data_IF_506211797779
#
_entry.id   IF_506211797779
#
_cell.length_a   1.000
_cell.length_b   1.000
_cell.length_c   1.000
_cell.angle_alpha   90.00
_cell.angle_beta   90.00
_cell.angle_gamma   90.00
#
_symmetry.space_group_name_H-M   'P 1'
#
loop_
_entity.id
_entity.type
_entity.pdbx_description
1 polymer ?
#
# COMPACT_ATOMS: atom_id res chain seq x y z
N UNK A 1 24.31 6.96 7.37
CA UNK A 1 23.79 6.25 8.56
C UNK A 1 22.03 5.54 7.49
N UNK A 2 22.11 4.19 7.37
CA UNK A 2 21.05 3.73 6.52
C UNK A 2 20.12 3.01 7.61
N UNK A 3 18.73 3.42 7.26
CA UNK A 3 17.92 3.17 8.41
C UNK A 3 16.61 2.61 7.50
N UNK A 4 15.77 1.40 7.82
CA UNK A 4 14.59 0.71 7.50
C UNK A 4 13.92 1.65 8.42
N UNK A 5 13.53 2.75 8.15
CA UNK A 5 12.45 3.48 9.15
C UNK A 5 13.25 4.03 10.24
N UNK A 6 12.46 4.50 11.43
CA UNK A 6 12.68 5.16 12.48
C UNK A 6 13.30 3.99 13.76
N UNK A 7 14.00 2.92 13.39
CA UNK A 7 14.00 2.05 14.31
C UNK A 7 15.26 2.87 14.69
N UNK A 8 15.25 2.79 16.11
CA UNK A 8 16.50 3.07 16.65
C UNK A 8 17.48 2.24 16.77
N UNK A 9 18.31 2.66 16.61
CA UNK A 9 20.02 2.09 16.91
C UNK A 9 20.43 1.06 18.52
N UNK A 10 20.05 0.14 18.05
CA UNK A 10 19.82 -0.73 19.67
C UNK A 10 21.48 -0.26 20.49
N UNK A 11 22.87 -0.09 19.44
CA UNK A 11 23.84 0.23 19.64
C UNK A 11 23.98 1.34 20.28
N UNK A 12 24.26 1.09 21.43
CA UNK A 12 24.43 2.55 22.06
C UNK A 12 25.94 3.14 22.64
N UNK A 13 26.19 4.25 21.44
CA UNK A 13 27.46 4.61 20.96
C UNK A 13 27.29 5.97 20.47
N UNK A 14 28.75 6.60 20.89
CA UNK A 14 28.35 7.88 20.70
C UNK A 14 28.13 8.10 19.42
N UNK A 15 27.67 9.25 18.55
CA UNK A 15 27.44 9.62 16.88
C UNK A 15 29.11 9.01 16.06
N UNK A 16 29.86 9.39 16.74
CA UNK A 16 31.05 8.83 15.94
C UNK A 16 31.56 7.96 15.64
N UNK A 17 31.14 6.76 16.75
CA UNK A 17 31.34 5.52 16.62
C UNK A 17 31.15 4.71 14.63
N UNK A 18 32.17 3.90 14.61
CA UNK A 18 31.60 3.32 13.22
C UNK A 18 31.65 2.22 13.96
N UNK A 19 30.66 1.56 13.54
CA UNK A 19 30.25 -0.33 13.55
C UNK A 19 30.72 -1.07 12.94
N UNK A 20 31.38 -2.11 13.83
CA UNK A 20 31.78 -3.24 13.31
C UNK A 20 30.53 -4.57 12.54
N UNK A 21 30.88 -4.87 11.72
CA UNK A 21 30.10 -5.78 10.52
C UNK A 21 29.46 -6.23 11.38
N UNK A 22 29.38 -6.83 11.99
CA UNK A 22 28.45 -7.61 13.08
C UNK A 22 27.12 -7.46 14.02
N UNK A 23 27.83 -5.86 14.69
CA UNK A 23 26.87 -4.83 14.83
C UNK A 23 25.81 -4.30 14.44
N UNK A 24 26.42 -4.35 13.08
CA UNK A 24 25.36 -4.32 12.07
C UNK A 24 24.27 -4.94 11.64
N UNK A 25 24.88 -6.06 11.68
CA UNK A 25 23.67 -7.33 10.90
C UNK A 25 23.00 -7.73 12.07
N UNK A 26 23.41 -7.33 13.74
CA UNK A 26 22.39 -7.78 14.99
C UNK A 26 21.58 -6.67 14.74
N UNK A 27 22.25 -5.23 14.22
CA UNK A 27 21.01 -3.94 14.53
C UNK A 27 19.75 -4.43 13.16
N UNK A 28 20.61 -5.12 11.97
CA UNK A 28 19.69 -5.37 11.03
C UNK A 28 18.45 -6.75 11.18
N UNK A 29 19.07 -7.65 12.27
CA UNK A 29 18.17 -8.78 13.03
C UNK A 29 16.82 -8.14 14.14
N UNK A 30 17.72 -7.48 14.88
CA UNK A 30 16.51 -6.36 15.60
C UNK A 30 15.19 -5.64 14.54
N UNK A 31 15.86 -5.21 13.39
CA UNK A 31 14.77 -4.34 12.43
C UNK A 31 13.94 -5.35 12.37
N UNK A 32 14.34 -6.44 11.67
CA UNK A 32 12.99 -7.68 11.09
C UNK A 32 12.18 -8.12 12.38
N UNK A 33 12.87 -8.30 13.37
CA UNK A 33 12.03 -8.48 14.33
C UNK A 33 11.04 -7.45 14.80
N UNK A 34 11.40 -6.33 15.09
CA UNK A 34 10.61 -5.14 15.09
C UNK A 34 9.32 -4.77 14.28
N UNK A 35 9.13 -5.16 13.06
CA UNK A 35 8.85 -4.91 11.74
C UNK A 35 7.71 -5.98 12.01
N UNK A 36 7.89 -7.19 12.67
CA UNK A 36 7.61 -8.61 12.82
C UNK A 36 6.07 -8.19 13.56
N UNK A 37 5.78 -7.15 14.37
CA UNK A 37 4.66 -6.84 15.20
C UNK A 37 3.30 -6.44 14.85
N UNK A 38 3.11 -6.00 13.85
CA UNK A 38 1.53 -5.50 13.54
C UNK A 38 0.76 -6.09 13.11
N UNK A 39 -0.47 -5.82 12.56
CA UNK A 39 -1.41 -6.61 11.42
C UNK A 39 -1.35 -6.35 10.07
N UNK A 40 -1.73 -7.85 9.63
CA UNK A 40 -0.80 -8.12 8.14
C UNK A 40 -1.81 -9.09 7.40
N UNK A 41 -1.68 -8.80 6.32
CA UNK A 41 -1.77 -10.43 5.06
C UNK A 41 -1.42 -11.83 5.61
N UNK A 42 -1.49 -12.67 5.73
CA UNK A 42 -0.79 -13.65 6.07
C UNK A 42 -0.07 -14.57 4.64
N UNK A 43 1.18 -14.59 5.67
CA UNK A 43 2.55 -14.67 4.91
C UNK A 43 2.58 -15.69 4.01
N UNK A 44 2.02 -17.10 4.96
CA UNK A 44 2.40 -18.74 5.07
C UNK A 44 1.32 -18.49 3.55
N UNK A 45 0.44 -17.94 3.36
CA UNK A 45 -0.59 -17.81 2.17
C UNK A 45 -0.18 -17.72 1.16
N UNK A 46 0.59 -16.10 1.24
CA UNK A 46 1.25 -15.97 0.05
C UNK A 46 2.50 -16.00 -0.67
N UNK A 47 3.29 -16.61 0.68
CA UNK A 47 4.62 -16.90 0.18
C UNK A 47 4.99 -18.26 0.95
N UNK A 48 4.10 -19.58 0.57
CA UNK A 48 4.68 -20.46 1.02
C UNK A 48 5.73 -21.11 0.59
N UNK A 49 6.39 -21.84 1.18
CA UNK A 49 8.01 -22.48 1.26
C UNK A 49 7.71 -23.81 0.73
N UNK A 50 9.13 -24.44 0.06
CA UNK A 50 9.13 -25.88 -0.38
C UNK A 50 7.88 -26.05 -1.85
N UNK A 51 7.56 -27.53 -1.62
CA UNK A 51 6.96 -27.72 -2.92
C UNK A 51 5.15 -27.32 -2.64
N UNK A 52 4.90 -26.55 -1.23
CA UNK A 52 4.05 -25.68 -1.71
C UNK A 52 3.31 -24.88 -2.50
N UNK A 53 4.51 -23.75 -2.49
CA UNK A 53 4.58 -23.00 -3.60
C UNK A 53 4.25 -23.65 -5.18
N UNK A 54 4.14 -24.78 -5.37
CA UNK A 54 4.07 -25.68 -6.78
C UNK A 54 2.40 -25.94 -6.28
N UNK A 55 1.41 -26.11 -5.59
CA UNK A 55 0.53 -26.78 -5.52
C UNK A 55 -0.88 -25.60 -4.57
N UNK A 56 -0.11 -24.69 -3.96
CA UNK A 56 -1.11 -24.10 -3.42
C UNK A 56 -0.40 -22.93 -3.17
N UNK A 57 -1.27 -21.64 -2.19
CA UNK A 57 -0.67 -20.50 -1.87
C UNK A 57 -1.33 -19.16 -3.26
N UNK A 58 -1.59 -17.70 -2.44
CA UNK A 58 -2.29 -16.87 -3.42
C UNK A 58 -0.99 -16.23 -4.26
N UNK A 59 -1.17 -15.60 -5.12
CA UNK A 59 -0.50 -14.89 -5.89
C UNK A 59 -0.80 -13.27 -5.74
N UNK A 60 -0.29 -12.14 -6.30
CA UNK A 60 -0.58 -10.96 -5.71
C UNK A 60 -1.41 -10.58 -7.03
N UNK A 61 -1.02 -10.73 -8.08
CA UNK A 61 -1.76 -10.72 -9.39
C UNK A 61 -3.35 -11.21 -9.19
N UNK A 62 -3.55 -12.16 -8.67
CA UNK A 62 -4.91 -12.85 -8.43
C UNK A 62 -5.61 -11.76 -7.38
N UNK A 63 -4.75 -11.71 -6.20
CA UNK A 63 -5.62 -10.60 -5.63
C UNK A 63 -6.21 -9.36 -6.13
N UNK A 64 -5.08 -8.41 -7.12
CA UNK A 64 -5.57 -7.60 -7.48
C UNK A 64 -6.88 -7.87 -8.81
N UNK A 65 -6.69 -8.94 -9.15
CA UNK A 65 -8.12 -9.29 -9.98
C UNK A 65 -9.28 -9.41 -9.87
N UNK A 66 -9.10 -10.16 -8.41
CA UNK A 66 -10.64 -10.44 -7.41
C UNK A 66 -10.80 -8.92 -6.87
N UNK A 67 -10.19 -8.07 -6.53
CA UNK A 67 -10.36 -6.97 -6.26
C UNK A 67 -10.67 -5.85 -7.25
N UNK A 68 -10.63 -6.04 -8.08
CA UNK A 68 -11.31 -5.23 -10.15
C UNK A 68 -12.23 -5.76 -10.13
N UNK A 69 -12.55 -7.32 -10.01
CA UNK A 69 -13.94 -7.60 -10.20
C UNK A 69 -14.95 -7.55 -9.35
N UNK A 70 -14.26 -7.33 -8.03
CA UNK A 70 -15.60 -6.82 -7.00
C UNK A 70 -16.15 -5.46 -6.73
N UNK A 71 -14.99 -4.55 -6.65
CA UNK A 71 -14.95 -2.82 -6.21
C UNK A 71 -16.00 -2.57 -7.73
N UNK A 72 -16.81 -1.74 -6.96
CA UNK A 72 -17.49 -1.28 -7.89
C UNK A 72 -17.65 0.49 -7.75
N UNK A 73 -16.61 0.66 -7.25
CA UNK A 73 -16.46 2.51 -6.53
C UNK A 73 -17.50 2.71 -5.92
N UNK A 74 -18.00 1.91 -5.00
CA UNK A 74 -19.72 2.39 -4.02
C UNK A 74 -19.88 1.38 -2.72
N UNK A 75 -18.99 0.22 -3.30
CA UNK A 75 -19.03 -1.37 -2.04
C UNK A 75 -17.52 -1.52 -1.30
N UNK A 76 -17.14 -0.38 -1.14
CA UNK A 76 -15.57 -0.79 -0.27
C UNK A 76 -15.52 -1.72 1.04
N UNK A 77 -16.99 -1.26 1.90
CA UNK A 77 -16.85 -2.27 2.82
C UNK A 77 -17.29 -3.94 2.71
N UNK A 78 -18.34 -3.78 1.67
CA UNK A 78 -18.32 -5.41 1.08
C UNK A 78 -17.04 -6.22 0.59
N UNK A 79 -16.31 -5.65 -0.28
CA UNK A 79 -14.93 -5.47 -0.65
C UNK A 79 -14.07 -5.80 0.30
N UNK A 80 -13.66 -4.92 1.73
CA UNK A 80 -13.31 -5.07 2.68
C UNK A 80 -13.48 -5.92 3.77
N UNK A 81 -14.87 -6.89 4.19
CA UNK A 81 -15.12 -7.61 4.44
C UNK A 81 -14.58 -9.04 3.76
N UNK A 82 -14.80 -8.91 2.94
CA UNK A 82 -14.15 -10.33 1.66
C UNK A 82 -13.00 -10.18 2.18
N UNK A 83 -12.04 -9.29 1.86
CA UNK A 83 -10.54 -9.53 1.71
C UNK A 83 -10.23 -9.67 3.20
N UNK A 84 -10.68 -9.11 4.01
CA UNK A 84 -10.35 -9.62 5.55
C UNK A 84 -10.64 -10.89 5.83
N UNK A 85 -11.79 -11.44 5.55
CA UNK A 85 -11.91 -13.50 5.69
C UNK A 85 -11.23 -13.86 4.59
N UNK A 86 -10.66 -13.48 3.71
CA UNK A 86 -10.01 -14.01 2.61
C UNK A 86 -8.56 -14.71 3.31
N UNK A 87 -7.83 -13.20 3.45
CA UNK A 87 -6.48 -12.99 3.66
C UNK A 87 -5.76 -12.17 5.03
N UNK A 88 -6.73 -11.90 5.48
CA UNK A 88 -6.31 -11.61 6.87
C UNK A 88 -6.13 -12.01 8.04
N UNK A 89 -5.20 -11.87 8.68
CA UNK A 89 -4.56 -11.95 9.92
C UNK A 89 -5.07 -10.95 11.04
N UNK A 90 -5.00 -11.20 11.94
CA UNK A 90 -4.80 -9.86 12.91
C UNK A 90 -5.16 -10.62 14.48
N UNK A 91 -5.35 -10.03 15.44
CA UNK A 91 -4.92 -9.92 17.25
C UNK A 91 -5.86 -9.26 17.29
N UNK A 92 -6.47 -7.97 16.99
CA UNK A 92 -7.82 -7.34 17.00
C UNK A 92 -8.99 -7.57 17.07
N UNK A 93 -9.61 -7.67 17.77
CA UNK A 93 -11.46 -8.05 17.59
C UNK A 93 -12.14 -7.19 16.06
N UNK A 94 -11.59 -5.69 15.98
CA UNK A 94 -12.48 -5.03 14.61
C UNK A 94 -11.45 -4.43 14.53
N UNK A 95 -10.88 -4.06 13.34
CA UNK A 95 -10.31 -2.86 12.71
C UNK A 95 -11.10 -2.50 11.10
N UNK A 96 -10.82 -1.09 11.28
CA UNK A 96 -11.32 -0.59 10.07
C UNK A 96 -10.34 -0.30 8.90
N UNK A 97 -9.00 -0.16 9.45
CA UNK A 97 -7.91 0.25 8.49
C UNK A 97 -7.07 -0.94 7.84
N UNK A 98 -6.76 -1.02 7.17
CA UNK A 98 -5.45 -2.31 6.49
C UNK A 98 -4.20 -1.46 6.41
N UNK A 99 -3.27 -1.97 6.92
CA UNK A 99 -2.04 -1.67 6.93
C UNK A 99 -1.07 -3.14 5.79
N UNK A 100 -0.57 -3.02 4.35
CA UNK A 100 -0.21 -4.14 4.33
C UNK A 100 1.15 -4.57 4.88
N UNK A 101 0.66 -5.22 5.29
CA UNK A 101 2.29 -6.37 6.24
C UNK A 101 2.07 -7.76 5.97
N UNK A 102 3.20 -8.36 6.39
CA UNK A 102 3.04 -9.76 6.38
C UNK A 102 3.18 -10.89 7.65
N UNK A 103 2.09 -11.52 7.59
CA UNK A 103 2.51 -12.07 9.30
C UNK A 103 2.15 -13.75 9.28
N UNK A 104 2.95 -14.40 9.90
CA UNK A 104 2.47 -15.87 9.91
C UNK A 104 1.17 -16.00 10.99
N UNK A 105 0.56 -17.41 10.22
CA UNK A 105 -0.11 -17.59 11.69
C UNK A 105 0.18 -18.27 13.09
N UNK A 106 1.54 -18.28 13.22
CA UNK A 106 2.47 -18.66 14.51
C UNK A 106 2.98 -17.60 14.67
N UNK A 107 3.31 -16.10 14.09
CA UNK A 107 3.32 -15.04 14.83
C UNK A 107 2.21 -14.62 15.32
N UNK A 108 0.70 -14.72 14.87
CA UNK A 108 -0.31 -13.81 15.33
C UNK A 108 -0.68 -14.95 16.68
N UNK A 109 -0.53 -15.83 16.53
CA UNK A 109 -0.89 -16.61 18.19
C UNK A 109 0.54 -16.23 19.26
N UNK A 110 1.39 -15.94 18.78
CA UNK A 110 2.56 -15.22 19.91
C UNK A 110 1.72 -14.10 20.38
N UNK A 111 1.30 -13.30 19.14
CA UNK A 111 0.74 -12.09 19.60
C UNK A 111 -0.47 -12.34 20.21
N UNK A 112 -1.19 -13.37 20.66
CA UNK A 112 -2.78 -13.48 20.91
C UNK A 112 -2.45 -13.37 22.22
N UNK A 113 -1.68 -14.49 22.55
CA UNK A 113 -1.35 -15.50 23.55
C UNK A 113 -0.30 -14.01 25.01
N UNK A 114 0.29 -13.16 24.10
CA UNK A 114 1.13 -12.45 24.94
C UNK A 114 0.42 -10.97 25.08
N UNK A 115 -0.82 -10.57 24.19
CA UNK A 115 -1.79 -9.76 24.55
C UNK A 115 -2.45 -9.43 25.87
N UNK A 116 -1.98 -8.98 26.47
CA UNK A 116 -3.04 -8.42 28.18
C UNK A 116 -4.25 -7.67 27.82
N UNK A 117 -4.44 -6.45 27.04
CA UNK A 117 -5.63 -5.93 26.74
C UNK A 117 -5.52 -4.97 25.27
N UNK A 118 -6.41 -4.91 24.80
CA UNK A 118 -6.18 -4.28 23.56
C UNK A 118 -7.58 -3.29 23.70
N UNK A 119 -6.96 -2.03 23.75
CA UNK A 119 -7.85 -0.52 23.29
C UNK A 119 -8.01 -0.24 21.87
N UNK A 120 -9.11 -0.28 21.76
CA UNK A 120 -9.74 -0.27 20.22
C UNK A 120 -10.34 1.92 20.06
N UNK A 121 -9.33 2.73 20.63
CA UNK A 121 -9.03 3.57 20.39
C UNK A 121 -8.26 4.64 20.14
N UNK A 122 -8.09 5.61 19.81
CA UNK A 122 -6.79 6.49 19.15
C UNK A 122 -6.36 7.23 20.40
N UNK A 123 -5.36 6.91 21.17
CA UNK A 123 -4.00 7.62 21.77
C UNK A 123 -4.03 9.23 21.32
N UNK A 124 -4.60 10.25 22.34
CA UNK A 124 -4.41 12.01 22.09
C UNK A 124 -2.99 11.80 22.77
N UNK A 125 -3.17 12.12 23.68
CA UNK A 125 -1.60 12.01 24.59
C UNK A 125 -1.47 11.49 25.51
N UNK A 126 -0.16 11.59 26.32
CA UNK A 126 0.10 10.87 27.85
C UNK A 126 0.12 12.28 28.67
N UNK A 127 -0.37 12.33 29.40
CA UNK A 127 -0.87 13.40 30.30
C UNK A 127 0.04 12.74 31.63
N UNK A 128 1.54 13.40 32.08
CA UNK A 128 1.74 13.37 33.69
C UNK A 128 2.05 14.32 34.16
N UNK A 129 1.01 13.44 35.33
CA UNK A 129 0.96 14.96 36.59
C UNK A 129 1.61 14.70 38.07
N UNK A 130 1.35 15.33 38.61
CA UNK A 130 2.01 14.67 40.03
C UNK A 130 1.23 13.47 40.92
N UNK A 131 0.25 12.54 40.42
CA UNK A 131 0.07 11.90 40.82
C UNK A 131 0.15 10.10 39.81
N UNK A 132 0.38 10.45 38.94
CA UNK A 132 0.79 9.24 37.87
C UNK A 132 0.50 9.55 36.55
N UNK A 133 1.16 8.87 35.62
CA UNK A 133 1.31 9.32 33.90
C UNK A 133 -0.18 8.77 33.54
N UNK A 134 -1.08 9.34 32.90
CA UNK A 134 -2.41 8.81 32.00
C UNK A 134 -2.34 8.88 31.00
N UNK A 135 -2.92 7.68 30.03
CA UNK A 135 -3.19 8.02 28.58
C UNK A 135 -4.58 8.93 28.22
N UNK A 136 -4.70 9.91 27.31
CA UNK A 136 -5.95 10.33 26.86
C UNK A 136 -6.24 9.64 25.77
N UNK A 137 -7.65 9.44 25.59
CA UNK A 137 -7.95 8.35 24.62
C UNK A 137 -9.22 9.64 23.62
N UNK A 138 -9.13 9.41 22.42
CA UNK A 138 -9.91 10.19 21.27
C UNK A 138 -11.38 10.21 21.57
N UNK A 139 -11.82 8.88 22.24
CA UNK A 139 -13.56 9.04 23.34
C UNK A 139 -13.31 9.57 24.47
N UNK A 140 -12.23 10.42 24.71
CA UNK A 140 -12.55 11.79 26.12
C UNK A 140 -12.12 10.08 27.18
N UNK A 141 -11.57 8.75 27.46
CA UNK A 141 -11.52 7.62 28.29
C UNK A 141 -10.08 8.43 28.50
N UNK A 142 -9.87 7.97 29.98
CA UNK A 142 -8.40 8.24 30.85
C UNK A 142 -8.10 6.83 31.43
N UNK A 143 -6.74 6.18 30.86
CA UNK A 143 -6.52 4.53 31.39
C UNK A 143 -5.06 5.51 32.03
N UNK A 144 -4.69 5.24 33.62
CA UNK A 144 -3.32 5.03 34.14
C UNK A 144 -2.38 4.07 33.46
N UNK A 145 -1.33 4.61 33.19
CA UNK A 145 0.25 4.19 32.96
C UNK A 145 0.73 3.41 33.91
N UNK A 146 0.84 2.14 34.34
CA UNK A 146 2.13 1.53 35.07
C UNK A 146 3.49 2.09 35.08
N UNK A 147 4.01 2.74 36.24
CA UNK A 147 5.72 2.61 36.33
C UNK A 147 6.30 1.62 35.41
N UNK A 148 7.39 2.23 34.71
CA UNK A 148 7.90 1.46 33.84
C UNK A 148 7.30 0.62 32.67
N UNK A 149 6.31 1.18 32.28
CA UNK A 149 5.71 1.03 30.91
C UNK A 149 6.52 1.19 30.06
N UNK A 150 6.61 0.88 28.59
CA UNK A 150 7.23 1.38 27.59
C UNK A 150 5.79 1.89 26.68
N UNK A 151 5.82 2.86 26.01
CA UNK A 151 5.20 3.59 24.74
C UNK A 151 5.64 3.17 23.66
N UNK A 152 5.02 2.44 22.66
CA UNK A 152 5.59 1.94 20.98
C UNK A 152 4.64 2.74 20.41
N UNK A 153 5.13 3.49 19.89
CA UNK A 153 4.08 4.51 18.61
C UNK A 153 4.81 3.82 17.15
N UNK A 154 3.89 3.38 16.76
CA UNK A 154 4.23 3.02 15.21
C UNK A 154 4.09 3.88 14.02
N UNK A 155 3.35 4.67 14.42
CA UNK A 155 2.54 5.74 13.51
C UNK A 155 3.23 6.64 13.02
N UNK A 156 3.58 7.16 11.65
CA UNK A 156 3.48 8.14 11.12
C UNK A 156 4.81 8.77 10.36
N UNK A 157 4.88 8.35 8.94
CA UNK A 157 5.67 9.85 8.36
C UNK A 157 5.62 9.97 6.32
N UNK A 158 4.25 8.95 6.13
CA UNK A 158 3.81 8.93 5.37
C UNK A 158 2.69 10.27 4.66
N UNK A 159 2.11 11.12 4.98
CA UNK A 159 0.96 11.53 5.12
C UNK A 159 1.17 13.27 5.47
N UNK A 160 2.03 14.16 5.77
CA UNK A 160 2.16 15.26 6.40
C UNK A 160 2.65 15.86 5.70
N UNK A 161 2.84 16.20 4.31
CA UNK A 161 3.63 17.45 3.06
C UNK A 161 1.98 17.42 2.65
N UNK A 162 1.25 18.58 2.72
CA UNK A 162 0.57 19.53 1.83
C UNK A 162 1.34 19.78 0.68
N UNK A 163 1.34 19.16 -0.69
CA UNK A 163 1.85 19.75 -1.56
C UNK A 163 1.05 20.25 -2.69
N UNK A 164 0.97 21.65 -3.51
CA UNK A 164 0.07 21.99 -4.75
C UNK A 164 0.00 20.44 -5.41
N UNK A 165 -1.12 20.02 -5.89
CA UNK A 165 -1.47 19.41 -7.11
C UNK A 165 -0.57 19.86 -7.95
N UNK A 166 0.33 18.87 -9.00
CA UNK A 166 0.52 18.41 -10.23
C UNK A 166 0.67 17.57 -10.90
N UNK A 167 0.08 17.87 -12.70
CA UNK A 167 -0.49 16.70 -13.02
C UNK A 167 0.67 15.73 -13.13
N UNK A 168 0.65 14.74 -13.69
CA UNK A 168 1.75 13.23 -14.01
C UNK A 168 2.15 14.06 -15.09
N UNK A 169 1.45 15.12 -16.10
CA UNK A 169 2.44 15.35 -17.44
C UNK A 169 2.29 17.13 -17.73
N UNK A 170 3.22 17.58 -17.88
CA UNK A 170 3.43 19.07 -17.65
C UNK A 170 2.54 19.66 -19.24
N UNK A 171 2.02 20.73 -18.88
CA UNK A 171 1.26 21.25 -19.66
C UNK A 171 1.93 21.03 -21.53
N UNK A 172 3.14 21.26 -21.24
CA UNK A 172 4.11 21.38 -22.73
C UNK A 172 4.34 19.91 -23.35
N UNK A 173 4.07 18.87 -22.24
CA UNK A 173 4.72 17.41 -22.50
C UNK A 173 5.73 16.91 -22.26
N UNK A 174 6.66 17.69 -21.85
CA UNK A 174 8.39 17.88 -22.16
C UNK A 174 8.95 17.43 -20.71
N UNK A 175 7.59 16.87 -19.33
CA UNK A 175 8.24 16.82 -17.88
C UNK A 175 6.77 15.80 -17.16
N UNK A 176 7.28 14.37 -17.28
CA UNK A 176 7.02 13.93 -16.10
C UNK A 176 6.96 13.68 -14.87
N UNK A 177 5.81 13.67 -14.19
CA UNK A 177 5.97 13.67 -12.50
C UNK A 177 5.80 12.81 -11.81
N UNK A 178 6.05 12.28 -10.76
CA UNK A 178 5.80 11.20 -10.19
C UNK A 178 5.52 11.40 -8.40
N UNK A 179 3.95 11.14 -8.35
CA UNK A 179 3.64 11.53 -7.15
C UNK A 179 2.26 11.55 -6.42
N UNK A 180 2.07 11.91 -5.51
CA UNK A 180 0.39 10.65 -4.88
C UNK A 180 -0.76 11.86 -5.22
N UNK A 181 -0.25 13.11 -5.54
CA UNK A 181 -1.49 13.88 -6.30
C UNK A 181 -2.01 13.85 -7.56
N UNK A 182 -0.90 13.19 -8.75
CA UNK A 182 -1.36 12.77 -9.91
C UNK A 182 -0.98 11.32 -10.06
N UNK A 183 -1.63 10.37 -9.22
CA UNK A 183 -1.01 9.08 -9.17
C UNK A 183 -1.58 8.19 -10.23
N UNK A 184 -0.26 7.51 -11.50
CA UNK A 184 -0.98 7.00 -12.50
C UNK A 184 -0.61 5.44 -12.12
N UNK A 185 -0.62 4.76 -11.07
CA UNK A 185 -0.49 3.88 -10.67
C UNK A 185 -0.55 3.09 -8.73
N UNK A 186 -0.82 2.15 -8.59
CA UNK A 186 -0.43 1.79 -7.25
C UNK A 186 0.65 2.09 -6.07
N UNK A 187 1.65 2.19 -7.13
CA UNK A 187 2.68 2.48 -6.44
C UNK A 187 3.91 3.18 -7.08
N UNK A 188 4.54 4.27 -6.75
CA UNK A 188 5.45 5.39 -7.37
C UNK A 188 6.29 4.52 -8.15
N UNK A 189 7.11 3.25 -7.98
CA UNK A 189 8.29 2.62 -8.79
C UNK A 189 7.62 1.92 -9.77
N UNK A 190 5.73 1.35 -9.69
CA UNK A 190 5.01 1.20 -11.06
C UNK A 190 4.74 2.45 -11.84
N UNK A 191 4.67 3.44 -11.32
CA UNK A 191 4.25 4.50 -11.68
C UNK A 191 5.70 5.54 -12.55
N UNK A 192 6.57 5.39 -11.94
CA UNK A 192 7.98 6.05 -12.71
C UNK A 192 8.42 4.64 -13.63
N UNK A 193 8.24 3.42 -13.36
CA UNK A 193 8.68 2.55 -14.48
C UNK A 193 7.51 2.86 -15.61
N UNK A 194 6.44 2.57 -15.95
CA UNK A 194 5.71 2.21 -17.20
C UNK A 194 5.07 4.02 -17.34
N UNK A 195 5.24 4.83 -16.59
CA UNK A 195 5.30 6.36 -17.04
C UNK A 195 6.24 6.84 -17.77
N UNK A 196 7.38 6.29 -17.57
CA UNK A 196 8.79 6.87 -18.03
C UNK A 196 8.86 6.05 -19.46
N UNK A 197 8.57 4.73 -19.79
CA UNK A 197 8.25 4.02 -21.01
C UNK A 197 7.25 4.77 -22.07
N UNK A 198 6.02 5.15 -21.34
CA UNK A 198 4.99 5.90 -22.52
C UNK A 198 5.48 7.12 -22.44
N UNK A 199 6.55 8.27 -21.75
CA UNK A 199 6.95 8.92 -21.63
C UNK A 199 8.26 9.21 -23.29
N UNK A 200 8.57 8.26 -22.80
CA UNK A 200 10.09 8.26 -24.08
C UNK A 200 9.76 7.50 -25.21
N UNK A 201 8.47 7.00 -24.92
CA UNK A 201 7.84 6.05 -26.88
C UNK A 201 6.73 7.28 -27.07
N UNK A 202 6.65 8.22 -26.60
CA UNK A 202 6.17 9.81 -27.20
C UNK A 202 4.69 8.95 -27.29
N UNK A 203 3.95 8.54 -25.98
CA UNK A 203 2.99 7.91 -26.05
C UNK A 203 1.82 7.66 -25.04
N UNK A 204 2.64 8.81 -24.06
CA UNK A 204 2.00 9.45 -22.49
C UNK A 204 0.90 10.46 -22.71
N UNK A 205 0.82 11.28 -23.21
CA UNK A 205 -0.66 12.29 -23.44
C UNK A 205 -1.47 11.24 -24.25
N UNK A 206 -1.47 10.69 -25.28
CA UNK A 206 -2.70 9.68 -25.78
C UNK A 206 -3.39 8.40 -25.31
N UNK A 207 -2.02 7.94 -24.29
CA UNK A 207 -2.39 6.85 -23.14
C UNK A 207 -3.84 6.46 -22.99
N UNK A 208 -4.54 7.76 -22.44
CA UNK A 208 -5.28 7.68 -21.79
C UNK A 208 -5.67 7.37 -20.61
N UNK A 209 -4.03 7.61 -19.41
CA UNK A 209 -4.33 6.74 -18.36
C UNK A 209 -4.93 8.19 -17.64
N UNK A 210 -5.63 7.20 -16.30
CA UNK A 210 -6.18 7.62 -15.54
C UNK A 210 -5.30 8.17 -14.40
N UNK A 211 -5.48 9.30 -13.76
CA UNK A 211 -5.00 9.92 -12.53
C UNK A 211 -5.65 10.04 -11.10
N UNK A 212 -5.08 10.13 -10.14
CA UNK A 212 -5.84 9.87 -8.97
C UNK A 212 -5.36 10.58 -8.14
N UNK A 213 -5.84 12.21 -7.07
CA UNK A 213 -5.18 12.19 -6.29
C UNK A 213 -5.62 11.31 -4.92
N UNK A 214 -4.39 10.76 -4.23
CA UNK A 214 -4.27 9.82 -3.59
C UNK A 214 -4.27 10.92 -1.77
N UNK A 215 -3.33 11.49 -2.17
CA UNK A 215 -3.68 12.39 -0.84
C UNK A 215 -5.53 12.87 -0.64
N UNK A 216 -5.43 13.30 -1.35
CA UNK A 216 -7.29 14.24 -1.32
C UNK A 216 -7.78 13.18 -1.24
N UNK A 217 -7.93 12.02 -1.86
CA UNK A 217 -8.95 10.28 -1.56
C UNK A 217 -8.66 9.62 0.00
N UNK A 218 -7.25 9.69 -0.05
CA UNK A 218 -6.86 9.30 1.86
C UNK A 218 -7.68 10.17 2.55
N UNK A 219 -7.88 11.50 2.41
CA UNK A 219 -8.32 12.45 3.47
C UNK A 219 -9.82 12.31 3.55
N UNK A 220 -10.22 12.18 2.17
CA UNK A 220 -12.01 11.78 2.12
C UNK A 220 -12.36 10.32 2.98
N UNK A 221 -10.98 9.58 2.38
CA UNK A 221 -12.14 7.85 3.41
C UNK A 221 -10.66 6.91 3.25
N UNK A 222 -9.95 6.87 4.19
CA UNK A 222 -9.16 5.59 4.03
C UNK A 222 -9.20 4.25 3.88
N UNK A 223 -10.69 3.85 3.80
CA UNK A 223 -11.43 2.73 3.22
C UNK A 223 -11.31 2.71 1.62
N UNK A 224 -12.26 3.51 0.86
CA UNK A 224 -12.13 3.45 -0.33
C UNK A 224 -10.85 3.28 -0.79
N UNK A 225 -9.98 4.12 -0.30
CA UNK A 225 -8.27 4.54 -0.75
C UNK A 225 -7.81 3.08 -1.30
N UNK A 226 -7.42 2.11 -0.56
CA UNK A 226 -7.34 0.36 -1.02
C UNK A 226 -7.80 0.04 -2.37
N UNK A 227 -8.82 -0.41 -2.56
CA UNK A 227 -9.64 -0.82 -3.90
C UNK A 227 -9.65 0.22 -5.11
N UNK A 228 -9.68 1.64 -4.67
CA UNK A 228 -9.22 2.69 -5.69
C UNK A 228 -7.82 2.34 -6.20
N UNK A 229 -6.89 2.10 -5.41
CA UNK A 229 -5.61 1.81 -5.85
C UNK A 229 -5.75 0.86 -6.93
N UNK A 230 -6.20 -0.35 -6.67
CA UNK A 230 -6.29 -1.93 -7.54
C UNK A 230 -6.93 -1.60 -8.42
N UNK A 231 -8.39 -0.91 -8.53
CA UNK A 231 -9.03 -0.49 -9.70
C UNK A 231 -8.10 0.49 -10.51
N UNK A 232 -7.36 1.42 -10.21
CA UNK A 232 -6.38 2.91 -11.41
C UNK A 232 -5.13 1.98 -11.84
N UNK A 233 -4.70 0.97 -10.86
CA UNK A 233 -3.95 0.27 -11.60
C UNK A 233 -4.10 -1.00 -12.49
N UNK A 234 -5.38 -1.69 -12.27
CA UNK A 234 -5.69 -2.59 -13.51
C UNK A 234 -6.34 -2.16 -14.80
N UNK A 235 -6.91 -0.51 -14.48
CA UNK A 235 -6.99 0.24 -15.43
C UNK A 235 -5.76 0.64 -16.26
N UNK A 236 -4.90 1.03 -15.49
CA UNK A 236 -3.79 1.65 -16.41
C UNK A 236 -2.56 0.65 -16.73
N UNK A 237 -2.74 -0.33 -16.33
CA UNK A 237 -1.37 -1.27 -16.53
C UNK A 237 -2.37 -1.91 -17.83
N UNK A 238 -3.43 -1.97 -17.86
CA UNK A 238 -4.54 -2.70 -19.23
C UNK A 238 -3.60 -1.81 -20.32
N UNK A 239 -4.42 -0.81 -19.93
CA UNK A 239 -3.62 0.52 -21.25
C UNK A 239 -2.01 0.81 -21.04
N UNK A 240 -1.20 0.52 -20.67
CA UNK A 240 -0.11 0.22 -20.26
C UNK A 240 0.63 -1.40 -21.81
N UNK A 241 -0.21 -2.41 -21.33
CA UNK A 241 -0.16 -3.41 -22.22
C UNK A 241 -0.65 -3.64 -23.59
N UNK A 242 -1.68 -2.75 -24.28
CA UNK A 242 -1.89 -2.14 -25.69
C UNK A 242 -0.62 -1.10 -26.51
N UNK A 243 -0.21 -0.40 -25.58
CA UNK A 243 0.61 0.69 -25.56
C UNK A 243 2.09 0.67 -25.46
N UNK A 244 2.80 -0.21 -25.17
CA UNK A 244 4.13 -0.60 -25.19
C UNK A 244 4.32 -1.93 -25.65
N UNK A 245 5.89 -2.62 -26.17
CA UNK A 245 6.20 -3.63 -26.63
C UNK A 245 6.11 -4.54 -24.98
N UNK A 246 6.12 -5.98 -25.31
CA UNK A 246 5.97 -7.08 -24.43
C UNK A 246 7.46 -7.22 -23.78
N UNK A 247 8.34 -6.59 -24.36
CA UNK A 247 9.99 -6.83 -23.44
C UNK A 247 9.76 -5.92 -22.69
N UNK A 248 8.81 -4.52 -22.52
CA UNK A 248 8.61 -3.73 -21.65
C UNK A 248 8.57 -3.99 -20.05
N UNK A 249 7.52 -5.40 -20.11
CA UNK A 249 6.70 -6.20 -19.22
C UNK A 249 7.67 -6.95 -18.66
N UNK A 250 8.54 -7.63 -19.13
CA UNK A 250 9.38 -8.88 -18.90
C UNK A 250 10.36 -8.71 -18.20
N UNK A 251 10.72 -7.09 -18.31
CA UNK A 251 11.76 -5.97 -17.83
C UNK A 251 11.10 -5.64 -16.91
N UNK A 252 10.28 -5.55 -16.35
CA UNK A 252 9.72 -4.82 -15.20
C UNK A 252 9.99 -5.80 -14.07
N UNK A 253 11.06 -5.78 -13.35
CA UNK A 253 11.58 -6.70 -12.12
C UNK A 253 10.68 -6.35 -10.82
N UNK A 254 9.85 -5.76 -11.01
CA UNK A 254 8.76 -5.43 -10.33
C UNK A 254 7.54 -6.32 -10.06
N UNK A 255 7.62 -7.89 -9.99
CA UNK A 255 6.87 -8.59 -10.04
C UNK A 255 6.67 -9.73 -8.58
N UNK A 256 5.75 -9.50 -7.92
CA UNK A 256 5.17 -9.86 -6.59
C UNK A 256 5.48 -11.68 -7.00
N UNK A 257 4.23 -11.91 -7.94
CA UNK A 257 4.55 -13.37 -8.34
C UNK A 257 5.49 -13.97 -8.55
N UNK A 258 7.05 -13.62 -8.33
CA UNK A 258 8.29 -14.26 -8.77
C UNK A 258 8.52 -15.26 -8.06
N UNK A 259 7.98 -15.23 -6.58
CA UNK A 259 7.99 -16.35 -5.79
C UNK A 259 7.63 -18.06 -6.21
N UNK A 260 6.09 -17.67 -7.18
CA UNK A 260 5.79 -18.64 -7.58
C UNK A 260 6.48 -19.68 -8.85
N UNK A 261 6.35 -20.82 -9.26
CA UNK A 261 7.02 -21.68 -10.53
C UNK A 261 6.44 -20.86 -11.49
N UNK A 262 7.29 -20.72 -12.74
CA UNK A 262 6.89 -20.07 -14.25
C UNK A 262 5.46 -20.94 -14.46
N UNK A 263 5.04 -21.74 -14.84
CA UNK A 263 3.73 -22.46 -15.11
C UNK A 263 2.81 -21.72 -14.64
N UNK A 264 2.80 -21.64 -13.26
CA UNK A 264 2.03 -20.63 -12.47
C UNK A 264 1.90 -19.49 -12.88
N UNK A 265 3.03 -18.56 -13.06
CA UNK A 265 3.04 -17.16 -13.49
C UNK A 265 2.41 -17.00 -14.71
N UNK A 266 3.00 -18.41 -15.42
CA UNK A 266 2.11 -18.05 -17.04
C UNK A 266 0.89 -18.43 -17.50
N UNK A 267 0.13 -18.98 -16.69
CA UNK A 267 -0.95 -19.36 -16.42
C UNK A 267 -2.41 -17.87 -15.98
N UNK A 268 -1.46 -17.07 -15.04
CA UNK A 268 -1.98 -15.83 -14.62
C UNK A 268 -2.10 -15.22 -15.61
N UNK A 269 -0.71 -14.91 -16.35
CA UNK A 269 -0.13 -13.96 -17.37
C UNK A 269 -1.48 -13.98 -18.62
N UNK A 270 -1.73 -15.07 -18.76
CA UNK A 270 -2.57 -15.61 -20.07
C UNK A 270 -4.01 -15.35 -19.49
N UNK A 271 -4.29 -15.50 -18.65
CA UNK A 271 -5.84 -15.12 -18.03
C UNK A 271 -5.65 -13.70 -17.60
N UNK A 272 -4.95 -13.17 -17.24
CA UNK A 272 -4.65 -11.22 -17.51
C UNK A 272 -4.63 -11.32 -19.08
N UNK A 273 -3.65 -11.45 -20.01
CA UNK A 273 -4.05 -11.08 -21.43
C UNK A 273 -5.41 -11.52 -21.78
N UNK A 274 -6.70 -12.19 -21.72
CA UNK A 274 -6.88 -12.58 -22.17
C UNK A 274 -8.61 -11.78 -21.42
N UNK A 275 -8.43 -11.14 -20.33
CA UNK A 275 -9.91 -10.55 -19.51
C UNK A 275 -8.98 -9.05 -19.74
N UNK A 276 -8.19 -8.62 -19.73
CA UNK A 276 -7.49 -7.22 -19.35
C UNK A 276 -8.50 -6.05 -19.72
N UNK A 277 -8.30 -5.73 -20.73
CA UNK A 277 -9.73 -5.08 -21.37
C UNK A 277 -11.18 -4.78 -21.07
N UNK A 278 -11.51 -5.60 -20.67
CA UNK A 278 -12.97 -5.94 -19.94
C UNK A 278 -12.99 -5.88 -18.14
N UNK A 279 -11.85 -5.99 -17.76
CA UNK A 279 -11.60 -5.24 -16.73
C UNK A 279 -11.16 -3.95 -16.67
N UNK A 280 -10.53 -3.57 -17.89
CA UNK A 280 -10.21 -2.22 -17.64
C UNK A 280 -11.42 -1.67 -17.50
N UNK A 281 -12.68 -1.73 -18.11
CA UNK A 281 -14.18 -0.77 -18.12
C UNK A 281 -14.55 -0.94 -16.70
N UNK A 282 -14.61 -1.79 -16.02
CA UNK A 282 -15.06 -2.44 -15.27
C UNK A 282 -14.42 -1.68 -13.41
N UNK A 283 -13.23 -1.12 -14.36
CA UNK A 283 -12.30 -0.39 -13.16
C UNK A 283 -12.70 1.22 -13.39
N UNK A 284 -12.92 1.45 -14.84
CA UNK A 284 -13.02 2.71 -15.43
C UNK A 284 -14.42 3.16 -14.70
N UNK A 285 -15.27 2.67 -14.53
CA UNK A 285 -16.84 2.38 -13.92
C UNK A 285 -16.83 2.88 -12.46
N UNK A 286 -15.87 1.65 -11.92
CA UNK A 286 -15.87 1.91 -9.93
C UNK A 286 -14.89 3.52 -10.18
N UNK A 287 -13.54 4.10 -10.72
CA UNK A 287 -12.77 5.25 -10.59
C UNK A 287 -13.80 6.42 -10.88
N UNK A 288 -14.29 6.18 -12.16
CA UNK A 288 -16.01 7.05 -12.22
C UNK A 288 -16.93 7.54 -11.33
N UNK A 289 -17.04 6.47 -10.37
CA UNK A 289 -17.41 6.10 -9.15
C UNK A 289 -17.19 6.88 -8.38
N UNK A 290 -16.36 6.50 -7.96
CA UNK A 290 -15.10 7.45 -6.79
C UNK A 290 -15.11 8.43 -7.24
N UNK A 291 -14.62 9.39 -8.28
CA UNK A 291 -14.69 10.76 -8.88
C UNK A 291 -15.94 10.92 -8.30
N UNK A 292 -17.55 10.86 -8.72
CA UNK A 292 -18.55 11.50 -8.27
C UNK A 292 -19.02 11.36 -7.24
N UNK A 293 -18.45 10.31 -6.22
CA UNK A 293 -19.08 10.07 -4.75
C UNK A 293 -18.15 11.09 -3.58
N UNK A 294 -16.87 11.15 -4.05
CA UNK A 294 -16.09 11.97 -3.20
C UNK A 294 -15.73 13.48 -3.64
N UNK A 295 -15.82 13.39 -5.17
CA UNK A 295 -15.45 14.59 -5.33
C UNK A 295 -13.87 15.03 -5.70
N UNK A 296 -13.30 13.75 -5.24
CA UNK A 296 -11.87 14.06 -5.77
C UNK A 296 -11.01 14.03 -7.19
N UNK A 297 -10.20 14.90 -7.71
CA UNK A 297 -9.27 14.07 -8.56
C UNK A 297 -9.00 13.19 -9.32
N UNK A 298 -10.07 12.27 -10.07
CA UNK A 298 -9.75 10.85 -10.25
C UNK A 298 -10.61 10.70 -11.97
N UNK A 299 -9.36 10.63 -12.49
CA UNK A 299 -10.30 10.40 -14.62
C UNK A 299 -9.13 10.84 -15.28
N UNK A 300 -9.25 10.67 -16.24
CA UNK A 300 -8.42 11.17 -17.34
C UNK A 300 -7.62 12.44 -16.90
N UNK A 301 -6.55 12.55 -17.46
CA UNK A 301 -5.67 13.88 -17.22
C UNK A 301 -6.38 14.48 -18.20
N UNK A 302 -6.70 15.82 -17.92
CA UNK A 302 -7.17 17.00 -18.14
C UNK A 302 -6.46 18.13 -19.27
N UNK A 303 -6.88 17.82 -20.37
CA UNK A 303 -6.30 18.58 -21.78
C UNK A 303 -6.43 20.29 -21.74
N UNK A 304 -7.54 20.71 -20.47
CA UNK A 304 -7.94 21.88 -20.17
C UNK A 304 -7.12 22.26 -18.71
N UNK A 305 -5.94 22.70 -18.70
CA UNK A 305 -5.47 23.16 -17.83
C UNK A 305 -5.70 24.82 -17.51
N UNK A 306 -6.12 24.87 -16.52
CA UNK A 306 -6.58 26.52 -16.27
C UNK A 306 -5.45 27.31 -16.68
N UNK A 307 -5.48 28.38 -17.75
CA UNK A 307 -4.15 29.18 -17.84
C UNK A 307 -4.08 30.09 -16.70
N UNK A 308 -2.69 29.62 -16.42
CA UNK A 308 -2.22 30.28 -15.11
C UNK A 308 -1.73 31.74 -15.48
N UNK A 309 -2.77 32.79 -15.25
CA UNK A 309 -2.59 34.34 -15.22
C UNK A 309 -1.28 34.93 -14.44
#
# INVERSE_FOLDING_TARGET
>A
MFTAGNIKWTLRQRPSYLPSKDEVLAHFEHCLDTIAKDQRVDRDLFFPEGIARWRGGVMFSAVAAEFTARFNGANEDEVWDWFRRSYGLWATPHTGNLFLGLLSEAERVTVDSALNQVVMDHLVDVIDDDEQPRMLLRSGASLPLRPGSWMVNCTGYLNHLDFPYEPYLSPSGTTLSIQPQSAIMHLTSFGAYFGTHLFLSDRLSDAGLYEVDLMELYNASRKVFPPTLFALAAHNLSLCVDALPASAFRECGLDFDRWYPLPRRSIAQLKFLRQHRADRERARHALDTVRARYGVRCGPLSRELPRIA
#
